data_IF_174494954133
#
_entry.id   IF_174494954133
#
_cell.length_a   1.000
_cell.length_b   1.000
_cell.length_c   1.000
_cell.angle_alpha   90.00
_cell.angle_beta   90.00
_cell.angle_gamma   90.00
#
_symmetry.space_group_name_H-M   'P 1'
#
loop_
_entity.id
_entity.type
_entity.pdbx_description
1 polymer ?
#
# COMPACT_ATOMS: atom_id res chain seq x y z
N UNK A 1 -25.63 -14.50 13.08
CA UNK A 1 -26.29 -15.08 12.21
C UNK A 1 -25.43 -14.55 11.21
N UNK A 2 -25.84 -14.49 9.85
CA UNK A 2 -24.59 -14.07 8.40
C UNK A 2 -24.32 -12.90 8.53
N UNK A 3 -22.72 -12.40 8.17
CA UNK A 3 -22.95 -10.82 7.72
C UNK A 3 -23.33 -10.68 6.45
N UNK A 4 -24.17 -9.47 6.09
CA UNK A 4 -25.04 -8.96 5.50
C UNK A 4 -23.75 -9.11 3.92
N UNK A 5 -24.65 -8.91 2.54
CA UNK A 5 -23.27 -8.66 1.34
C UNK A 5 -22.61 -7.69 1.53
N UNK A 6 -23.08 -6.78 2.30
CA UNK A 6 -22.37 -5.57 2.17
C UNK A 6 -21.13 -5.41 3.19
N UNK A 7 -21.68 -5.65 4.54
CA UNK A 7 -20.53 -6.08 5.50
C UNK A 7 -19.34 -6.98 4.82
N UNK A 8 -19.41 -8.05 3.99
CA UNK A 8 -18.75 -8.60 3.41
C UNK A 8 -17.95 -8.04 2.10
N UNK A 9 -18.60 -7.60 1.35
CA UNK A 9 -17.80 -6.30 0.44
C UNK A 9 -16.84 -5.30 1.53
N UNK A 10 -17.43 -5.25 2.68
CA UNK A 10 -15.95 -4.14 3.14
C UNK A 10 -15.30 -4.56 3.65
N UNK A 11 -15.24 -6.02 3.99
CA UNK A 11 -14.40 -6.55 5.24
C UNK A 11 -13.42 -7.44 3.89
N UNK A 12 -13.80 -7.89 2.46
CA UNK A 12 -12.90 -8.82 1.67
C UNK A 12 -12.00 -7.43 1.45
N UNK A 13 -12.02 -6.59 1.12
CA UNK A 13 -10.38 -5.34 0.60
C UNK A 13 -9.44 -5.78 1.70
N UNK A 14 -9.53 -5.69 2.86
CA UNK A 14 -8.60 -5.23 4.68
C UNK A 14 -7.74 -7.02 4.08
N UNK A 15 -8.95 -8.28 4.24
CA UNK A 15 -7.99 -9.72 4.19
C UNK A 15 -7.51 -9.63 2.51
N UNK A 16 -7.91 -9.16 1.36
CA UNK A 16 -6.88 -9.47 0.60
C UNK A 16 -6.06 -8.25 0.11
N UNK A 17 -5.45 -7.25 1.47
CA UNK A 17 -5.10 -6.17 1.39
C UNK A 17 -3.44 -7.03 1.24
N UNK A 18 -3.30 -8.05 1.99
CA UNK A 18 -3.12 -9.47 2.29
C UNK A 18 -1.40 -8.50 3.43
N UNK A 19 -1.94 -7.26 3.75
CA UNK A 19 -1.04 -6.54 4.89
C UNK A 19 -1.05 -7.28 6.19
N UNK A 20 -2.65 -7.36 6.81
CA UNK A 20 -2.57 -7.62 8.45
C UNK A 20 -2.64 -8.87 8.37
N UNK A 21 -2.36 -9.33 9.50
CA UNK A 21 -2.39 -10.53 10.40
C UNK A 21 -4.06 -11.15 10.28
N UNK A 22 -4.28 -11.98 10.78
CA UNK A 22 -5.36 -12.94 11.39
C UNK A 22 -6.40 -11.89 12.72
N UNK A 23 -5.50 -12.23 13.35
CA UNK A 23 -6.04 -11.29 14.90
C UNK A 23 -5.64 -9.79 14.43
N UNK A 24 -4.92 -8.82 13.90
CA UNK A 24 -5.45 -8.08 13.21
C UNK A 24 -6.97 -7.28 12.37
N UNK A 25 -7.11 -8.33 11.37
CA UNK A 25 -7.93 -7.77 10.81
C UNK A 25 -9.43 -8.15 11.61
N UNK A 26 -9.63 -9.09 12.56
CA UNK A 26 -10.55 -9.22 13.59
C UNK A 26 -10.87 -7.96 14.35
N UNK A 27 -9.44 -7.09 14.68
CA UNK A 27 -9.09 -5.90 15.35
C UNK A 27 -10.10 -4.75 14.69
N UNK A 28 -9.25 -4.89 13.17
CA UNK A 28 -9.76 -3.98 12.59
C UNK A 28 -11.21 -3.98 12.38
N UNK A 29 -11.43 -5.06 12.08
CA UNK A 29 -13.25 -5.10 11.59
C UNK A 29 -14.12 -4.72 12.90
N UNK A 30 -13.84 -5.40 13.78
CA UNK A 30 -14.93 -5.24 15.03
C UNK A 30 -14.43 -3.62 16.15
N UNK A 31 -13.47 -3.19 15.76
CA UNK A 31 -13.41 -2.00 16.72
C UNK A 31 -12.70 -0.37 15.42
N UNK A 32 -12.57 -0.98 14.69
CA UNK A 32 -12.59 0.39 13.57
C UNK A 32 -13.19 0.29 12.18
N UNK A 33 -14.09 -0.46 11.61
CA UNK A 33 -14.57 -0.33 10.54
C UNK A 33 -16.13 -0.23 11.19
N UNK A 34 -16.46 -1.00 12.15
CA UNK A 34 -17.71 -1.02 12.51
C UNK A 34 -17.87 -0.58 14.12
N UNK A 35 -18.37 -0.25 14.75
CA UNK A 35 -18.89 0.35 16.46
C UNK A 35 -18.92 -0.97 16.84
N UNK A 36 -18.60 -1.39 18.08
CA UNK A 36 -18.86 -2.40 18.68
C UNK A 36 -20.28 -2.95 19.10
N UNK A 37 -20.61 -3.67 19.09
CA UNK A 37 -21.88 -4.39 18.64
C UNK A 37 -22.64 -4.27 17.24
N UNK A 38 -22.27 -3.85 16.08
CA UNK A 38 -23.06 -3.64 14.93
C UNK A 38 -22.75 -4.57 14.00
N UNK A 39 -21.33 -5.40 14.16
CA UNK A 39 -21.06 -6.66 13.56
C UNK A 39 -21.47 -7.63 14.90
N UNK A 40 -21.38 -8.97 14.44
CA UNK A 40 -21.42 -10.36 15.39
C UNK A 40 -19.74 -10.88 15.16
N UNK A 41 -18.92 -10.45 16.23
CA UNK A 41 -17.90 -10.76 16.08
C UNK A 41 -17.13 -12.24 15.79
N UNK A 42 -17.93 -13.01 15.94
CA UNK A 42 -17.61 -14.60 15.91
C UNK A 42 -18.44 -14.70 14.38
N UNK A 43 -19.04 -14.33 13.45
CA UNK A 43 -19.87 -14.29 11.97
C UNK A 43 -18.44 -13.49 11.54
N UNK A 44 -17.79 -12.50 12.15
CA UNK A 44 -16.44 -11.59 11.39
C UNK A 44 -15.66 -12.09 11.37
N UNK A 45 -15.12 -13.05 12.38
CA UNK A 45 -13.97 -14.13 12.66
C UNK A 45 -14.15 -15.11 11.26
N UNK A 46 -15.25 -15.66 11.26
CA UNK A 46 -15.51 -16.76 10.48
C UNK A 46 -15.65 -16.20 9.36
N UNK A 47 -16.00 -14.98 8.52
CA UNK A 47 -15.91 -14.57 7.23
C UNK A 47 -14.19 -14.58 6.99
N UNK A 48 -13.97 -13.64 7.82
CA UNK A 48 -11.94 -13.41 7.44
C UNK A 48 -11.85 -14.79 7.33
N UNK A 49 -11.51 -15.88 8.24
CA UNK A 49 -11.11 -17.15 8.09
C UNK A 49 -11.60 -17.85 6.73
N UNK A 50 -12.76 -18.05 6.40
CA UNK A 50 -12.85 -17.99 5.21
C UNK A 50 -12.54 -17.51 3.93
N UNK A 51 -12.34 -16.17 4.17
CA UNK A 51 -11.47 -15.12 2.95
C UNK A 51 -10.20 -15.82 3.13
N UNK A 52 -9.32 -15.56 4.10
CA UNK A 52 -8.12 -15.98 4.28
C UNK A 52 -7.94 -17.10 3.45
N UNK A 53 -9.06 -18.38 3.81
CA UNK A 53 -8.65 -19.78 2.99
C UNK A 53 -8.79 -19.67 1.46
N UNK A 54 -9.48 -18.98 0.81
CA UNK A 54 -9.72 -18.37 -0.24
C UNK A 54 -9.00 -17.50 -1.26
N UNK A 55 -7.98 -16.56 -0.29
CA UNK A 55 -6.91 -16.06 -0.58
C UNK A 55 -5.62 -17.36 -0.56
N UNK A 56 -5.56 -18.04 0.09
CA UNK A 56 -4.28 -18.86 0.38
C UNK A 56 -4.23 -19.83 -0.79
N UNK A 57 -5.38 -20.13 -1.48
CA UNK A 57 -5.44 -20.85 -2.70
C UNK A 57 -5.20 -20.07 -4.31
N UNK A 58 -5.90 -18.85 -3.87
CA UNK A 58 -5.55 -18.33 -4.68
C UNK A 58 -3.84 -17.71 -5.38
N UNK A 59 -3.45 -17.69 -3.74
CA UNK A 59 -1.86 -17.16 -4.19
C UNK A 59 -1.31 -18.28 -4.31
N UNK A 60 -1.33 -19.72 -4.31
CA UNK A 60 -0.35 -20.77 -4.72
C UNK A 60 -0.58 -21.26 -6.47
N UNK A 61 -1.87 -20.12 -7.13
CA UNK A 61 -1.79 -19.72 -8.24
C UNK A 61 -1.04 -18.92 -8.86
N UNK A 62 -0.44 -18.36 -7.90
CA UNK A 62 -0.05 -16.69 -8.84
C UNK A 62 1.77 -16.82 -8.94
N UNK A 63 2.20 -16.19 -9.88
CA UNK A 63 3.32 -16.30 -10.68
C UNK A 63 4.55 -15.88 -9.39
N UNK A 64 5.23 -16.61 -9.46
CA UNK A 64 6.36 -16.59 -8.27
C UNK A 64 6.86 -15.41 -8.14
N UNK A 65 7.13 -14.38 -8.83
CA UNK A 65 7.00 -12.77 -9.10
C UNK A 65 5.89 -11.86 -9.02
N UNK A 66 4.83 -11.25 -8.13
CA UNK A 66 3.76 -10.51 -8.28
C UNK A 66 4.52 -8.61 -8.29
N UNK A 67 3.02 -8.13 -8.84
CA UNK A 67 3.41 -6.91 -8.77
C UNK A 67 3.91 -6.08 -7.68
N UNK A 68 3.61 -6.36 -6.93
CA UNK A 68 3.96 -6.60 -5.32
C UNK A 68 5.05 -6.58 -4.85
N UNK A 69 5.57 -7.89 -5.19
CA UNK A 69 7.17 -8.10 -5.17
C UNK A 69 7.69 -7.39 -5.46
N UNK A 70 7.93 -6.59 -6.94
CA UNK A 70 8.45 -5.81 -7.41
C UNK A 70 8.41 -3.99 -6.98
N UNK A 71 7.21 -3.95 -6.47
CA UNK A 71 6.85 -2.54 -5.85
C UNK A 71 7.66 -2.64 -3.68
N UNK A 72 7.67 -3.92 -3.52
CA UNK A 72 9.04 -3.51 -2.60
C UNK A 72 9.82 -3.96 -3.15
N UNK A 73 10.63 -4.22 -3.54
CA UNK A 73 11.92 -4.29 -4.36
C UNK A 73 11.72 -2.61 -4.87
N UNK A 74 11.48 -2.00 -5.35
CA UNK A 74 11.50 -0.61 -5.96
C UNK A 74 11.32 0.23 -4.56
N UNK A 75 10.41 -0.04 -4.10
CA UNK A 75 10.65 0.94 -2.37
C UNK A 75 12.05 0.76 -1.72
N UNK A 76 12.47 -0.26 -1.61
CA UNK A 76 13.43 -0.57 -0.63
C UNK A 76 14.25 -0.20 -1.38
N UNK A 77 15.16 0.09 -2.84
CA UNK A 77 15.74 0.85 -3.96
C UNK A 77 15.87 2.13 -3.70
N UNK A 78 14.60 2.92 -3.83
CA UNK A 78 14.50 3.79 -3.09
C UNK A 78 15.08 4.49 -1.79
N UNK A 79 14.64 3.72 -1.08
CA UNK A 79 15.08 4.23 -0.21
C UNK A 79 16.48 3.74 0.06
N UNK A 80 17.58 3.06 -0.11
CA UNK A 80 18.41 3.11 -0.61
C UNK A 80 19.53 3.95 -1.23
N UNK A 81 18.84 4.83 -2.06
CA UNK A 81 19.14 5.86 -2.93
C UNK A 81 19.18 7.12 -1.97
N UNK A 82 18.35 7.20 -0.88
CA UNK A 82 18.36 8.19 0.23
C UNK A 82 16.96 8.62 0.08
N UNK A 83 16.15 7.99 -0.70
CA UNK A 83 14.35 8.71 -0.88
C UNK A 83 13.57 8.40 0.35
N UNK A 84 12.91 8.99 1.26
CA UNK A 84 12.27 8.47 1.79
C UNK A 84 10.72 7.35 0.94
N UNK A 85 10.84 6.33 0.87
CA UNK A 85 10.57 5.64 0.12
C UNK A 85 8.88 4.77 1.19
N UNK A 86 7.38 5.02 1.75
CA UNK A 86 6.95 4.80 2.45
C UNK A 86 5.51 3.15 2.20
N UNK A 87 5.62 2.19 1.84
CA UNK A 87 4.62 1.56 1.44
C UNK A 87 3.64 1.54 2.69
N UNK A 88 2.33 1.68 2.28
CA UNK A 88 0.92 1.44 2.74
C UNK A 88 1.10 2.53 4.09
N UNK A 89 1.64 3.70 3.72
CA UNK A 89 1.47 4.86 4.88
C UNK A 89 -0.37 5.51 4.92
N UNK A 90 -0.52 4.88 5.74
CA UNK A 90 -1.74 4.81 6.58
C UNK A 90 -2.52 4.94 5.70
N UNK A 91 -4.35 5.77 5.46
CA UNK A 91 -4.97 5.97 4.58
C UNK A 91 -5.41 6.97 4.17
N UNK A 92 -4.52 8.23 4.42
CA UNK A 92 -4.69 9.59 3.80
C UNK A 92 -3.34 10.25 3.38
N UNK A 93 -3.80 11.03 2.79
CA UNK A 93 -2.09 11.92 2.59
C UNK A 93 -1.31 12.30 3.47
N UNK A 94 -2.50 12.86 5.03
CA UNK A 94 -1.55 13.21 6.13
C UNK A 94 -0.82 12.30 6.56
N UNK A 95 -1.36 11.25 6.76
CA UNK A 95 -1.02 9.56 7.62
C UNK A 95 0.33 9.61 6.91
N UNK A 96 -0.05 9.73 5.77
CA UNK A 96 1.46 9.43 4.22
C UNK A 96 2.57 10.25 4.55
N UNK A 97 2.55 11.54 5.52
CA UNK A 97 3.54 12.28 5.49
C UNK A 97 3.19 12.53 6.85
N UNK A 98 2.73 12.07 8.02
CA UNK A 98 3.39 10.91 9.38
C UNK A 98 4.53 10.43 9.03
N UNK A 99 4.51 9.31 8.64
CA UNK A 99 4.76 8.71 8.38
C UNK A 99 6.52 8.54 7.75
N UNK A 100 6.51 9.22 6.47
CA UNK A 100 7.35 10.22 5.84
C UNK A 100 8.35 10.53 6.91
N UNK A 101 7.61 11.63 7.70
CA UNK A 101 8.52 12.36 8.66
C UNK A 101 8.90 11.46 9.52
N UNK A 102 8.46 10.44 9.98
CA UNK A 102 8.95 9.71 11.05
C UNK A 102 10.24 9.05 10.59
N UNK A 103 10.09 8.83 9.21
CA UNK A 103 11.15 7.76 8.60
C UNK A 103 12.71 8.82 8.47
N UNK A 104 12.28 9.79 8.41
CA UNK A 104 13.20 10.95 7.94
C UNK A 104 13.72 11.47 9.02
N UNK A 105 13.04 11.35 10.59
CA UNK A 105 13.43 11.92 11.59
C UNK A 105 14.66 10.82 12.04
N UNK A 106 14.38 9.11 12.36
CA UNK A 106 14.95 8.48 12.44
C UNK A 106 16.42 8.12 11.19
N UNK A 107 16.11 8.93 10.46
CA UNK A 107 18.11 8.88 9.62
C UNK A 107 18.41 10.39 9.63
N UNK A 108 17.94 11.66 10.78
CA UNK A 108 18.27 12.03 11.46
C UNK A 108 17.55 13.45 10.46
N UNK A 109 16.87 13.21 9.97
CA UNK A 109 16.51 14.71 9.28
C UNK A 109 16.45 14.80 8.17
N UNK A 110 15.83 16.33 7.44
CA UNK A 110 16.54 16.21 6.15
C UNK A 110 17.72 16.08 5.78
N UNK A 111 18.11 15.28 4.61
CA UNK A 111 19.71 15.77 3.71
C UNK A 111 19.71 14.54 3.21
N UNK A 112 20.80 14.01 2.55
CA UNK A 112 20.74 13.00 1.30
C UNK A 112 20.78 12.08 2.06
N UNK A 113 20.00 11.41 3.04
CA UNK A 113 19.53 10.34 3.55
C UNK A 113 17.91 10.66 3.31
N UNK A 114 17.45 11.35 3.15
CA UNK A 114 15.80 12.03 2.93
C UNK A 114 15.90 13.18 2.39
N UNK A 115 16.16 13.04 0.74
CA UNK A 115 16.18 14.63 0.19
C UNK A 115 14.89 14.69 -0.67
N UNK A 116 13.73 13.72 -0.64
CA UNK A 116 12.08 13.59 -0.87
C UNK A 116 11.71 12.20 -0.55
N UNK A 117 10.47 12.23 -0.77
CA UNK A 117 9.55 11.49 -0.89
C UNK A 117 8.89 10.73 -1.88
N UNK A 118 8.18 9.57 -1.51
CA UNK A 118 7.71 8.31 -2.34
C UNK A 118 6.50 7.70 -1.50
N UNK A 119 5.54 7.37 -1.73
CA UNK A 119 4.74 6.84 -0.75
C UNK A 119 3.25 6.55 -1.55
N UNK A 120 2.45 5.07 -0.90
CA UNK A 120 0.58 5.04 -1.16
C UNK A 120 0.33 5.14 0.06
N UNK A 121 -1.01 5.57 -0.17
CA UNK A 121 -1.64 5.26 1.11
C UNK A 121 -3.22 4.44 1.01
N UNK A 122 -3.81 4.04 1.55
CA UNK A 122 -4.59 2.72 2.13
C UNK A 122 -6.13 3.31 0.42
N UNK A 123 -6.40 4.28 0.28
CA UNK A 123 -7.01 4.56 -1.15
C UNK A 123 -6.26 4.32 -2.07
N UNK A 124 -5.22 4.35 -2.35
CA UNK A 124 -4.27 4.15 -3.49
C UNK A 124 -4.22 2.22 -3.55
N UNK A 125 -3.97 1.80 -2.83
CA UNK A 125 -4.33 0.26 -2.77
C UNK A 125 -5.75 -0.15 -2.64
N UNK A 126 -6.79 0.44 -2.87
CA UNK A 126 -8.30 0.43 -3.41
C UNK A 126 -8.76 0.65 -4.50
N UNK A 127 -7.93 1.05 -5.29
CA UNK A 127 -8.24 1.77 -6.73
C UNK A 127 -7.18 0.42 -7.26
N UNK A 128 -6.35 0.24 -6.98
CA UNK A 128 -5.05 -0.72 -7.23
C UNK A 128 -6.05 -2.29 -7.30
N UNK A 129 -6.49 -2.61 -6.45
CA UNK A 129 -7.39 -3.85 -6.00
C UNK A 129 -9.15 -4.06 -7.02
N UNK A 130 -9.61 -2.51 -7.23
CA UNK A 130 -9.97 -2.43 -8.60
C UNK A 130 -9.67 -2.58 -9.96
N UNK A 131 -8.50 -2.27 -9.89
CA UNK A 131 -8.07 -2.56 -11.14
C UNK A 131 -7.64 -1.51 -11.47
N UNK A 132 -7.67 -0.55 -11.30
CA UNK A 132 -7.87 1.08 -11.72
C UNK A 132 -6.01 1.98 -11.73
N UNK A 133 -4.87 0.79 -10.87
CA UNK A 133 -3.75 0.98 -10.98
C UNK A 133 -3.34 1.47 -9.67
N UNK A 134 -1.75 1.70 -9.19
CA UNK A 134 -1.53 2.35 -7.96
C UNK A 134 -0.94 3.53 -8.08
N UNK A 135 -1.15 4.67 -7.73
CA UNK A 135 -0.46 6.03 -7.43
C UNK A 135 -0.05 6.34 -6.79
N UNK A 136 0.92 7.37 -6.65
CA UNK A 136 2.09 7.19 -5.88
C UNK A 136 2.47 8.50 -5.68
N UNK A 137 2.37 9.31 -4.52
CA UNK A 137 2.73 10.18 -3.85
C UNK A 137 4.32 10.61 -4.08
N UNK A 138 4.97 11.92 -4.40
CA UNK A 138 6.03 12.13 -4.77
C UNK A 138 6.69 13.58 -4.45
N UNK A 139 7.80 13.77 -3.90
CA UNK A 139 8.20 14.97 -3.57
C UNK A 139 9.43 14.83 -3.11
N UNK A 140 9.74 16.37 -3.35
CA UNK A 140 11.23 16.65 -2.58
C UNK A 140 10.90 17.66 -1.03
N UNK A 141 10.97 17.45 -0.50
CA UNK A 141 11.51 18.57 0.84
C UNK A 141 12.00 19.99 0.43
N UNK A 142 12.99 20.05 -0.50
CA UNK A 142 13.14 21.65 -0.63
C UNK A 142 12.07 22.29 -1.20
N UNK A 143 10.85 21.58 -1.48
CA UNK A 143 9.61 22.52 -2.37
C UNK A 143 9.94 23.14 -3.65
N UNK A 144 11.46 22.81 -4.20
CA UNK A 144 11.73 23.61 -5.58
C UNK A 144 11.29 22.27 -6.78
N UNK A 145 10.27 22.96 -7.44
CA UNK A 145 9.66 21.80 -8.70
C UNK A 145 10.26 20.65 -9.63
N UNK A 146 12.10 21.65 -9.89
CA UNK A 146 12.84 20.78 -10.64
C UNK A 146 13.60 19.66 -10.13
N UNK A 147 13.61 19.68 -8.24
CA UNK A 147 13.86 18.29 -7.38
C UNK A 147 12.73 17.97 -7.63
N UNK A 148 11.76 18.18 -7.34
CA UNK A 148 10.41 17.43 -7.36
C UNK A 148 10.74 16.55 -8.61
N UNK A 149 10.55 17.37 -9.67
CA UNK A 149 10.50 16.49 -10.98
C UNK A 149 11.40 15.61 -10.98
N UNK A 150 12.98 15.79 -10.28
CA UNK A 150 14.39 14.54 -10.31
C UNK A 150 13.77 13.78 -9.31
N UNK A 151 12.94 13.95 -8.62
CA UNK A 151 12.40 12.80 -8.05
C UNK A 151 11.57 11.72 -8.58
N UNK A 152 10.57 12.60 -8.78
CA UNK A 152 9.33 11.77 -9.96
C UNK A 152 10.11 10.80 -10.97
N UNK A 153 11.42 11.43 -11.92
CA UNK A 153 11.70 10.76 -12.58
C UNK A 153 12.40 9.75 -11.85
N UNK A 154 13.18 9.37 -10.56
CA UNK A 154 13.91 8.68 -9.85
C UNK A 154 12.85 7.34 -9.97
N UNK A 155 11.48 7.82 -9.41
CA UNK A 155 10.80 6.76 -8.82
C UNK A 155 10.42 6.04 -9.98
N UNK A 156 9.62 6.95 -11.07
CA UNK A 156 9.38 6.18 -12.46
C UNK A 156 10.54 5.44 -12.79
N UNK A 157 11.82 5.72 -13.52
CA UNK A 157 12.81 4.99 -13.87
C UNK A 157 13.13 3.83 -12.94
N UNK A 158 13.02 3.95 -11.84
CA UNK A 158 13.04 2.73 -10.80
C UNK A 158 11.51 1.73 -11.30
N UNK A 159 10.59 2.27 -11.04
CA UNK A 159 9.44 1.14 -11.47
C UNK A 159 9.54 0.76 -12.97
N UNK A 160 9.79 1.37 -14.22
CA UNK A 160 10.35 0.86 -15.13
C UNK A 160 11.21 -0.37 -15.72
N UNK A 161 12.63 -0.21 -14.53
CA UNK A 161 13.56 -1.17 -14.60
C UNK A 161 13.09 -2.50 -14.14
N UNK A 162 12.07 -1.73 -12.99
CA UNK A 162 11.73 -3.60 -12.20
C UNK A 162 10.12 -3.60 -13.25
N UNK A 163 10.17 -3.54 -14.09
CA UNK A 163 9.24 -4.24 -15.31
C UNK A 163 7.48 -3.57 -14.83
N UNK A 164 7.78 -2.27 -14.11
CA UNK A 164 6.20 -1.89 -13.50
C UNK A 164 5.80 -0.87 -15.10
N UNK A 165 4.59 -0.78 -15.53
CA UNK A 165 4.18 0.47 -16.57
C UNK A 165 4.07 1.63 -15.96
N UNK A 166 4.40 3.28 -16.63
CA UNK A 166 4.30 4.04 -15.56
C UNK A 166 3.77 5.05 -16.59
N UNK A 167 2.42 5.74 -16.07
CA UNK A 167 2.35 6.58 -16.40
C UNK A 167 2.21 7.74 -15.50
N UNK A 168 3.44 9.17 -15.94
CA UNK A 168 3.17 10.09 -15.47
C UNK A 168 3.50 11.18 -16.76
N UNK A 169 3.13 12.28 -16.62
CA UNK A 169 3.38 13.51 -17.45
C UNK A 169 4.70 14.40 -17.29
N UNK A 170 5.16 13.81 -16.04
CA UNK A 170 6.74 14.87 -15.96
C UNK A 170 6.57 16.13 -15.24
N UNK A 171 5.36 16.16 -14.71
CA UNK A 171 5.18 17.50 -13.24
C UNK A 171 5.51 17.34 -12.30
N UNK A 172 4.97 17.97 -11.20
CA UNK A 172 4.77 18.02 -9.86
C UNK A 172 3.72 18.01 -9.52
N UNK A 173 2.78 18.20 -10.48
CA UNK A 173 1.37 18.12 -10.21
C UNK A 173 0.26 17.01 -10.33
N UNK A 174 1.03 16.43 -10.69
CA UNK A 174 0.54 14.49 -11.03
C UNK A 174 0.90 13.49 -10.17
N UNK A 175 0.32 13.24 -9.70
CA UNK A 175 1.05 11.81 -8.84
C UNK A 175 1.38 10.81 -10.00
N UNK A 176 2.12 9.57 -10.03
CA UNK A 176 2.63 9.26 -10.45
C UNK A 176 1.75 7.41 -10.57
N UNK A 177 1.23 7.62 -11.76
CA UNK A 177 0.11 6.46 -11.78
C UNK A 177 0.95 4.66 -12.29
N UNK A 178 1.17 3.77 -11.47
CA UNK A 178 1.17 2.46 -12.10
C UNK A 178 0.15 1.93 -12.45
N UNK A 179 0.39 1.84 -14.45
CA UNK A 179 -0.85 0.91 -14.81
C UNK A 179 -0.36 0.43 -16.11
N UNK A 180 -0.79 -1.09 -16.25
CA UNK A 180 -1.63 -2.02 -15.39
C UNK A 180 -0.88 -2.40 -14.07
N UNK A 181 -1.59 -2.53 -13.22
CA UNK A 181 -1.07 -2.63 -11.81
C UNK A 181 -1.79 -3.70 -11.08
N UNK A 182 -1.70 -5.02 -10.95
CA UNK A 182 -2.53 -6.09 -10.36
C UNK A 182 -2.31 -6.51 -8.54
N UNK A 183 -2.88 -5.90 -7.57
CA UNK A 183 -2.59 -6.15 -6.54
C UNK A 183 -2.71 -7.59 -5.62
N UNK A 184 -1.67 -8.27 -5.93
CA UNK A 184 -1.15 -9.27 -5.75
C UNK A 184 -0.58 -9.78 -4.31
N UNK A 185 -0.49 -9.01 -3.34
CA UNK A 185 0.38 -8.84 -1.79
C UNK A 185 0.16 -10.53 -1.45
N UNK A 186 1.09 -11.20 -0.94
CA UNK A 186 0.55 -12.52 -0.15
C UNK A 186 0.72 -11.98 0.81
N UNK A 187 -0.42 -12.81 1.74
CA UNK A 187 -0.62 -12.59 3.41
C UNK A 187 0.35 -13.05 4.22
N UNK A 188 0.56 -12.03 5.66
CA UNK A 188 1.31 -12.83 6.88
C UNK A 188 0.88 -13.95 6.83
N UNK A 189 1.52 -14.89 7.62
CA UNK A 189 1.70 -16.26 8.03
C UNK A 189 0.25 -16.08 8.82
N UNK A 190 0.04 -17.27 8.96
CA UNK A 190 -1.50 -17.14 9.92
C UNK A 190 -0.77 -16.88 11.53
N UNK A 191 -1.48 -15.85 12.33
CA UNK A 191 -0.95 -16.03 13.84
C UNK A 191 -1.92 -17.47 14.34
N UNK A 192 -0.71 -18.13 14.95
CA UNK A 192 -1.13 -19.10 16.38
C UNK A 192 -2.91 -18.62 17.11
#
# INVERSE_FOLDING_TARGET
MSLSTEQQDEIRPAVWSGIHSRNQLVAIVTEELYAPGDIDADDATAFIDAELTRKSVAEAAWSAETDCDRLTTIFARLNASGLAAVENAGLTMSDGFEDVDALCAARGGPGPQCFGYCFFHGQDLAHAQDGEGLHLAFGAFSGDAAETVAVGRLVADTATEHGLQVSWDGTPGQRILLVPFRWRKRGVPRDA
#
